data_IF_039036322892
#
_entry.id   IF_039036322892
#
_cell.length_a   1.000
_cell.length_b   1.000
_cell.length_c   1.000
_cell.angle_alpha   90.00
_cell.angle_beta   90.00
_cell.angle_gamma   90.00
#
_symmetry.space_group_name_H-M   'P 1'
#
loop_
_entity.id
_entity.type
_entity.pdbx_description
1 polymer ?
#
# COMPACT_ATOMS: atom_id res chain seq x y z
N UNK A 1 15.81 -16.81 -10.90
CA UNK A 1 14.70 -17.19 -9.84
C UNK A 1 12.99 -17.37 -10.60
N UNK A 2 12.52 -18.46 -10.52
CA UNK A 2 11.28 -19.00 -10.83
C UNK A 2 10.12 -18.05 -10.73
N UNK A 3 8.91 -17.81 -11.05
CA UNK A 3 7.91 -16.99 -11.00
C UNK A 3 7.61 -17.27 -9.11
N UNK A 4 7.23 -16.94 -8.09
CA UNK A 4 7.33 -16.93 -6.72
C UNK A 4 5.95 -18.14 -6.73
N UNK A 5 4.61 -17.57 -7.87
CA UNK A 5 3.92 -18.49 -7.79
C UNK A 5 3.27 -18.64 -8.85
N UNK A 6 2.24 -19.77 -9.91
CA UNK A 6 2.03 -19.88 -10.79
C UNK A 6 0.64 -18.39 -11.06
N UNK A 7 1.03 -18.01 -12.35
CA UNK A 7 -0.90 -17.05 -12.08
C UNK A 7 -1.30 -17.41 -12.58
N UNK A 8 -2.89 -16.90 -11.98
CA UNK A 8 -3.96 -17.54 -12.15
C UNK A 8 -4.63 -17.13 -14.02
N UNK A 9 -5.12 -17.59 -14.46
CA UNK A 9 -5.20 -17.17 -15.83
C UNK A 9 -7.37 -16.68 -15.99
N UNK A 10 -7.45 -16.46 -16.40
CA UNK A 10 -9.14 -15.88 -16.33
C UNK A 10 -10.27 -15.69 -16.93
N UNK A 11 -11.55 -15.95 -16.90
CA UNK A 11 -12.66 -16.17 -17.58
C UNK A 11 -13.42 -14.65 -17.15
N UNK A 12 -13.85 -13.95 -18.76
CA UNK A 12 -14.65 -12.98 -18.38
C UNK A 12 -16.14 -12.85 -17.76
N UNK A 13 -16.58 -13.55 -18.16
CA UNK A 13 -18.43 -13.66 -17.50
C UNK A 13 -18.26 -13.94 -16.11
N UNK A 14 -17.38 -14.96 -15.58
CA UNK A 14 -18.00 -15.30 -13.79
C UNK A 14 -17.35 -14.58 -12.85
N UNK A 15 -16.32 -13.06 -13.50
CA UNK A 15 -15.67 -12.65 -12.97
C UNK A 15 -16.51 -10.93 -12.36
N UNK A 16 -17.69 -10.74 -13.58
CA UNK A 16 -18.21 -9.71 -13.11
C UNK A 16 -19.60 -10.36 -12.29
N UNK A 17 -20.00 -11.24 -12.74
CA UNK A 17 -21.07 -12.06 -11.52
C UNK A 17 -20.09 -11.84 -10.32
N UNK A 18 -19.32 -12.20 -10.16
CA UNK A 18 -18.22 -12.40 -8.32
C UNK A 18 -18.09 -11.08 -7.87
N UNK A 19 -17.96 -10.20 -8.85
CA UNK A 19 -17.54 -8.41 -8.39
C UNK A 19 -19.38 -8.28 -7.76
N UNK A 20 -19.85 -8.26 -8.22
CA UNK A 20 -21.75 -7.70 -7.98
C UNK A 20 -22.33 -8.57 -6.94
N UNK A 21 -21.87 -10.26 -6.90
CA UNK A 21 -22.68 -11.02 -5.76
C UNK A 21 -21.67 -10.41 -4.62
N UNK A 22 -20.36 -10.76 -4.50
CA UNK A 22 -19.32 -10.11 -3.22
C UNK A 22 -19.74 -8.43 -3.00
N UNK A 23 -19.98 -7.53 -3.93
CA UNK A 23 -20.72 -6.00 -3.75
C UNK A 23 -21.72 -6.10 -2.97
N UNK A 24 -22.79 -6.92 -2.98
CA UNK A 24 -23.97 -6.89 -2.77
C UNK A 24 -23.47 -7.59 -1.13
N UNK A 25 -22.81 -8.79 -1.15
CA UNK A 25 -23.16 -9.43 0.14
C UNK A 25 -22.49 -8.23 1.18
N UNK A 26 -21.89 -7.77 0.99
CA UNK A 26 -20.94 -6.54 1.99
C UNK A 26 -21.66 -5.73 2.65
N UNK A 27 -22.99 -5.74 1.85
CA UNK A 27 -23.76 -4.56 2.06
C UNK A 27 -24.88 -5.11 2.81
N UNK A 28 -24.89 -5.97 2.55
CA UNK A 28 -26.33 -6.98 2.98
C UNK A 28 -26.41 -7.87 3.78
N UNK A 29 -25.32 -8.30 4.41
CA UNK A 29 -25.06 -9.20 5.06
C UNK A 29 -24.67 -9.11 6.40
N UNK A 30 -24.97 -9.89 7.53
CA UNK A 30 -24.10 -9.58 8.83
C UNK A 30 -22.94 -10.01 9.20
N UNK A 31 -21.99 -9.78 9.92
CA UNK A 31 -20.40 -9.88 9.95
C UNK A 31 -20.68 -11.62 9.80
N UNK A 32 -21.22 -12.31 10.81
CA UNK A 32 -21.25 -13.75 10.60
C UNK A 32 -21.93 -14.57 9.09
N UNK A 33 -22.75 -14.05 8.45
CA UNK A 33 -23.01 -14.38 7.45
C UNK A 33 -22.21 -13.98 5.88
N UNK A 34 -21.52 -13.07 6.60
CA UNK A 34 -20.84 -12.71 5.30
C UNK A 34 -19.55 -13.48 5.49
N UNK A 35 -19.42 -13.93 6.98
CA UNK A 35 -17.84 -14.32 6.89
C UNK A 35 -18.76 -15.95 6.77
N UNK A 36 -19.25 -16.61 6.90
CA UNK A 36 -19.96 -17.77 6.09
C UNK A 36 -19.81 -18.23 4.74
N UNK A 37 -20.57 -16.80 4.22
CA UNK A 37 -20.33 -17.04 2.52
C UNK A 37 -19.10 -17.05 1.92
N UNK A 38 -18.11 -16.36 2.40
CA UNK A 38 -16.81 -16.23 2.34
C UNK A 38 -15.76 -17.31 2.55
N UNK A 39 -16.35 -18.22 3.23
CA UNK A 39 -15.39 -19.14 3.01
C UNK A 39 -15.94 -20.40 2.49
N UNK A 40 -17.78 -20.19 1.99
CA UNK A 40 -17.75 -21.54 1.56
C UNK A 40 -17.42 -20.82 -0.05
N UNK A 41 -17.72 -19.30 -0.81
CA UNK A 41 -16.80 -19.32 -1.78
C UNK A 41 -15.24 -19.71 -1.95
N UNK A 42 -14.44 -19.64 -0.70
CA UNK A 42 -13.05 -20.07 -0.93
C UNK A 42 -12.87 -21.09 -1.17
N UNK A 43 -13.56 -22.07 -0.32
CA UNK A 43 -13.82 -23.63 -0.20
C UNK A 43 -14.33 -24.21 -1.60
N UNK A 44 -15.20 -23.57 -2.41
CA UNK A 44 -15.75 -23.95 -3.34
C UNK A 44 -14.27 -23.44 -4.58
N UNK A 45 -13.73 -22.68 -4.68
CA UNK A 45 -13.03 -22.03 -5.59
C UNK A 45 -13.75 -20.88 -6.79
N UNK A 46 -15.16 -20.44 -6.05
CA UNK A 46 -15.64 -19.49 -6.74
C UNK A 46 -15.29 -18.63 -6.73
N UNK A 47 -15.29 -17.66 -7.55
CA UNK A 47 -15.03 -15.78 -7.45
C UNK A 47 -13.87 -15.54 -7.17
N UNK A 48 -12.86 -16.37 -7.27
CA UNK A 48 -11.74 -16.20 -6.71
C UNK A 48 -10.82 -14.96 -7.75
N UNK A 49 -10.63 -14.50 -8.21
CA UNK A 49 -10.38 -13.58 -9.34
C UNK A 49 -11.24 -12.57 -9.99
N UNK A 50 -11.63 -11.37 -9.69
CA UNK A 50 -12.75 -11.39 -9.69
C UNK A 50 -12.45 -9.73 -10.57
N UNK A 51 -11.59 -9.05 -9.90
CA UNK A 51 -10.71 -7.86 -10.13
C UNK A 51 -9.12 -7.89 -10.72
N UNK A 52 -9.32 -7.54 -12.37
CA UNK A 52 -8.16 -8.09 -13.10
C UNK A 52 -6.83 -6.89 -12.34
N UNK A 53 -5.80 -7.68 -12.60
CA UNK A 53 -4.43 -7.00 -12.55
C UNK A 53 -4.58 -5.01 -12.63
N UNK A 54 -4.59 -5.04 -14.16
CA UNK A 54 -4.91 -3.76 -14.79
C UNK A 54 -6.59 -3.00 -13.86
N UNK A 55 -7.07 -3.39 -13.71
CA UNK A 55 -8.56 -2.94 -13.62
C UNK A 55 -8.22 -2.32 -12.12
N UNK A 56 -7.70 -3.04 -11.31
CA UNK A 56 -7.29 -2.93 -9.79
C UNK A 56 -6.46 -2.11 -9.73
N UNK A 57 -4.73 -2.08 -10.51
CA UNK A 57 -4.10 -0.92 -10.51
C UNK A 57 -4.82 0.23 -10.74
N UNK A 58 -5.76 0.61 -11.55
CA UNK A 58 -6.61 1.88 -11.90
C UNK A 58 -7.17 2.40 -10.71
N UNK A 59 -8.28 1.44 -10.06
CA UNK A 59 -8.95 1.26 -8.79
C UNK A 59 -8.52 2.12 -8.03
N UNK A 60 -6.75 1.21 -7.42
CA UNK A 60 -6.18 1.57 -6.42
C UNK A 60 -5.14 2.82 -6.69
N UNK A 61 -5.21 3.54 -7.66
CA UNK A 61 -4.72 4.84 -7.74
C UNK A 61 -5.36 5.60 -8.46
N UNK A 62 -6.59 5.38 -8.23
CA UNK A 62 -7.91 6.49 -8.28
C UNK A 62 -7.46 7.47 -7.38
N UNK A 63 -7.97 8.48 -7.82
CA UNK A 63 -7.74 10.04 -7.21
C UNK A 63 -5.93 10.49 -7.05
N UNK A 64 -5.19 9.75 -7.57
CA UNK A 64 -3.41 10.35 -7.11
C UNK A 64 -3.42 11.18 -8.51
N UNK A 65 -2.22 11.39 -8.15
CA UNK A 65 -1.52 12.37 -9.65
C UNK A 65 -1.39 11.57 -10.91
N UNK A 66 -1.37 12.56 -12.18
CA UNK A 66 -1.38 11.56 -13.53
C UNK A 66 -0.25 10.73 -13.73
N UNK A 67 0.96 10.76 -13.40
CA UNK A 67 2.02 11.29 -13.51
C UNK A 67 2.43 9.90 -12.40
N UNK A 68 2.06 9.73 -11.33
CA UNK A 68 1.53 8.62 -10.25
C UNK A 68 1.11 7.68 -10.58
N UNK A 69 -0.20 7.42 -11.24
CA UNK A 69 -1.34 6.55 -12.15
C UNK A 69 -1.17 6.20 -13.37
N UNK A 70 0.07 7.16 -13.89
CA UNK A 70 1.10 6.82 -15.97
C UNK A 70 2.40 5.53 -15.47
N UNK A 71 2.93 5.75 -13.30
CA UNK A 71 3.77 5.15 -13.52
C UNK A 71 2.94 4.01 -13.30
N UNK A 72 2.33 3.71 -12.21
CA UNK A 72 1.43 2.34 -11.33
C UNK A 72 1.22 1.50 -12.72
N UNK A 73 0.20 1.95 -14.00
CA UNK A 73 -0.02 1.47 -15.26
C UNK A 73 1.08 0.85 -16.08
N UNK A 74 1.97 1.01 -15.21
CA UNK A 74 3.46 0.28 -15.90
C UNK A 74 4.14 -0.95 -15.07
N UNK A 75 3.36 -1.11 -14.23
CA UNK A 75 3.81 -2.15 -12.77
C UNK A 75 3.09 -3.88 -13.68
N UNK A 76 3.72 -4.81 -13.97
CA UNK A 76 3.56 -6.19 -13.76
C UNK A 76 2.99 -6.86 -12.69
N UNK A 77 1.92 -6.81 -13.08
CA UNK A 77 0.68 -6.82 -11.77
C UNK A 77 0.20 -8.52 -12.18
N UNK A 78 0.39 -9.38 -11.04
CA UNK A 78 -0.10 -10.46 -11.01
C UNK A 78 -1.22 -11.23 -10.06
N UNK A 79 -1.76 -11.89 -10.18
CA UNK A 79 -2.61 -12.73 -9.24
C UNK A 79 -2.40 -14.22 -9.51
N UNK A 80 -2.38 -14.74 -8.02
CA UNK A 80 -2.06 -16.05 -7.78
C UNK A 80 -3.37 -16.60 -7.16
N UNK A 81 -3.43 -17.73 -6.87
CA UNK A 81 -4.29 -18.82 -6.14
C UNK A 81 -3.51 -18.95 -4.63
N UNK A 82 -3.98 -18.18 -3.66
CA UNK A 82 -4.16 -17.84 -2.10
C UNK A 82 -4.73 -16.76 -1.41
N UNK A 83 -5.32 -17.51 -0.60
CA UNK A 83 -6.53 -16.58 0.24
C UNK A 83 -6.31 -15.16 0.93
N UNK A 84 -4.56 -15.41 0.80
CA UNK A 84 -4.33 -13.77 1.40
C UNK A 84 -2.99 -13.69 0.85
N UNK A 85 -2.56 -12.17 1.11
CA UNK A 85 -0.73 -11.86 1.12
C UNK A 85 -0.63 -11.29 -0.32
N UNK A 86 0.20 -11.18 -0.38
CA UNK A 86 0.95 -10.39 -1.64
C UNK A 86 2.46 -9.64 -1.14
N UNK A 87 2.85 -9.28 -2.54
CA UNK A 87 3.88 -8.43 -1.96
C UNK A 87 4.53 -7.44 -3.42
N UNK A 88 5.56 -6.67 -3.47
CA UNK A 88 6.33 -5.95 -4.22
C UNK A 88 7.61 -6.96 -4.41
N UNK A 89 8.30 -7.20 -5.81
CA UNK A 89 9.52 -7.92 -5.78
C UNK A 89 10.18 -7.69 -6.15
N UNK A 90 11.27 -6.03 -5.46
CA UNK A 90 12.30 -5.43 -6.05
C UNK A 90 13.08 -6.07 -7.57
N UNK A 91 13.79 -7.72 -7.43
CA UNK A 91 14.55 -7.63 -8.59
C UNK A 91 14.16 -8.06 -9.84
N UNK A 92 12.87 -8.20 -9.82
CA UNK A 92 11.60 -8.61 -10.94
C UNK A 92 10.77 -7.27 -11.21
N UNK A 93 10.95 -6.04 -10.25
CA UNK A 93 9.98 -4.90 -10.53
C UNK A 93 8.49 -5.56 -10.96
N UNK A 94 8.29 -6.56 -10.08
CA UNK A 94 6.54 -7.15 -10.40
C UNK A 94 6.08 -6.95 -8.88
N UNK A 95 4.55 -7.10 -9.15
CA UNK A 95 3.88 -7.50 -7.66
C UNK A 95 2.97 -8.68 -7.98
N UNK A 96 3.15 -9.42 -7.21
CA UNK A 96 1.75 -10.54 -6.46
C UNK A 96 1.10 -10.30 -5.58
N UNK A 97 -0.36 -10.35 -5.98
CA UNK A 97 -1.22 -9.93 -4.89
C UNK A 97 -2.44 -11.62 -4.87
N UNK A 98 -2.64 -12.02 -3.83
CA UNK A 98 -3.40 -13.06 -3.84
C UNK A 98 -4.87 -12.87 -3.99
N UNK A 99 -5.66 -13.72 -5.28
CA UNK A 99 -7.29 -13.84 -5.71
C UNK A 99 -7.97 -13.63 -4.60
N UNK A 100 -7.48 -14.40 -3.66
CA UNK A 100 -8.47 -14.80 -2.52
C UNK A 100 -8.69 -13.37 -1.61
N UNK A 101 -7.99 -12.25 -1.57
CA UNK A 101 -8.30 -11.14 -0.52
C UNK A 101 -9.48 -10.47 -1.05
N UNK A 102 -10.32 -10.58 -1.97
CA UNK A 102 -11.42 -10.32 -2.38
C UNK A 102 -12.72 -10.95 -2.66
N UNK A 103 -12.05 -12.17 -2.22
CA UNK A 103 -13.12 -13.39 -1.94
C UNK A 103 -13.18 -13.52 -0.20
N UNK A 104 -12.09 -13.55 0.20
CA UNK A 104 -12.04 -13.96 1.95
C UNK A 104 -11.67 -12.42 2.98
N UNK A 105 -10.95 -11.07 2.25
CA UNK A 105 -10.88 -9.98 3.27
C UNK A 105 -11.64 -9.44 2.90
N UNK A 106 -12.50 -8.81 1.76
CA UNK A 106 -13.22 -7.86 1.03
C UNK A 106 -12.29 -6.99 -0.35
N UNK A 107 -13.36 -6.37 -0.79
CA UNK A 107 -13.04 -5.62 -1.78
C UNK A 107 -12.71 -4.52 -1.82
N UNK A 108 -13.23 -4.22 -0.33
CA UNK A 108 -11.83 -2.58 -0.25
C UNK A 108 -10.61 -2.74 0.18
N UNK A 109 -10.76 -3.96 0.89
CA UNK A 109 -8.95 -4.31 1.28
C UNK A 109 -8.13 -5.00 0.29
N UNK A 110 -8.84 -5.73 -0.64
CA UNK A 110 -7.57 -6.01 -2.19
C UNK A 110 -7.54 -4.69 -2.70
N UNK A 111 -8.46 -3.42 -2.71
CA UNK A 111 -8.04 -1.71 -3.04
C UNK A 111 -7.03 -1.78 -2.11
N UNK A 112 -7.26 -1.80 -1.11
CA UNK A 112 -5.95 -1.21 0.03
C UNK A 112 -4.62 -1.81 -0.31
N UNK A 113 -4.57 -3.02 -0.24
CA UNK A 113 -3.25 -4.20 -0.62
C UNK A 113 -2.70 -3.80 -1.97
N UNK A 114 -3.47 -3.32 -3.27
CA UNK A 114 -2.77 -3.19 -4.51
C UNK A 114 -2.12 -2.12 -3.87
N UNK A 115 -2.89 -0.62 -3.48
CA UNK A 115 -2.40 0.56 -3.40
C UNK A 115 -1.31 0.36 -2.11
N UNK A 116 -0.73 -0.51 -1.59
CA UNK A 116 0.51 -0.38 -0.47
C UNK A 116 1.24 -0.88 -1.53
N UNK A 117 0.72 -2.20 -2.56
CA UNK A 117 2.00 -2.84 -3.17
C UNK A 117 2.44 -1.63 -4.30
N UNK A 118 1.58 -1.22 -5.14
CA UNK A 118 1.49 0.14 -5.83
C UNK A 118 2.47 0.80 -5.23
N UNK A 119 2.40 1.42 -4.14
CA UNK A 119 3.50 2.33 -3.79
C UNK A 119 4.94 1.94 -3.45
N UNK A 120 5.23 0.76 -3.16
CA UNK A 120 6.40 -0.28 -3.20
C UNK A 120 7.00 -0.18 -4.47
N UNK A 121 6.43 -0.32 -5.44
CA UNK A 121 6.39 0.00 -7.10
C UNK A 121 6.86 0.82 -7.57
N UNK A 122 5.87 2.24 -6.85
CA UNK A 122 5.89 3.56 -7.53
C UNK A 122 7.56 4.37 -6.62
N UNK A 123 8.06 4.04 -5.60
CA UNK A 123 8.92 4.10 -4.35
C UNK A 123 10.36 4.06 -5.31
N UNK A 124 10.38 3.10 -5.94
CA UNK A 124 11.31 1.72 -6.46
C UNK A 124 11.63 2.43 -8.56
N UNK A 125 10.55 3.12 -8.97
CA UNK A 125 10.58 3.15 -9.94
C UNK A 125 10.84 4.87 -10.12
N UNK A 126 10.52 5.54 -9.36
CA UNK A 126 9.79 6.98 -9.32
C UNK A 126 11.58 7.56 -9.28
N UNK A 127 12.23 8.69 -9.67
CA UNK A 127 13.57 8.68 -9.59
C UNK A 127 14.52 9.23 -8.43
N UNK A 128 13.54 10.36 -7.73
CA UNK A 128 13.63 11.06 -6.96
C UNK A 128 14.07 10.30 -5.56
N UNK A 129 12.44 9.49 -5.46
CA UNK A 129 12.33 8.49 -4.10
C UNK A 129 13.37 7.28 -4.27
N UNK A 130 14.12 6.72 -5.46
CA UNK A 130 14.99 5.66 -5.27
C UNK A 130 15.97 5.85 -5.09
N UNK A 131 16.58 7.16 -5.36
CA UNK A 131 17.93 7.79 -5.05
C UNK A 131 17.66 7.88 -3.32
N UNK A 132 16.54 8.37 -2.22
CA UNK A 132 16.32 8.03 -0.93
C UNK A 132 16.83 6.91 -0.62
N UNK A 133 15.65 5.63 -0.77
CA UNK A 133 15.32 4.21 -0.72
C UNK A 133 16.81 3.91 -0.78
N UNK A 134 17.54 3.74 -1.98
CA UNK A 134 19.06 3.23 -2.22
C UNK A 134 19.66 4.02 -1.32
N UNK A 135 19.95 4.91 -0.23
CA UNK A 135 20.49 5.53 0.52
C UNK A 135 19.85 4.91 2.26
N UNK A 136 18.81 3.56 1.65
CA UNK A 136 18.02 3.12 3.35
C UNK A 136 16.95 4.51 3.93
N UNK A 137 16.44 5.54 2.69
CA UNK A 137 15.44 6.09 3.21
C UNK A 137 15.93 7.33 3.90
N UNK A 138 16.91 7.86 3.73
CA UNK A 138 17.55 8.53 4.41
C UNK A 138 16.83 10.14 4.83
N UNK A 139 16.20 10.83 4.13
CA UNK A 139 15.10 11.64 3.79
C UNK A 139 14.29 11.66 5.19
N UNK A 140 13.43 10.05 4.89
CA UNK A 140 12.12 9.47 5.29
C UNK A 140 12.74 9.49 6.77
N UNK A 141 13.67 8.96 6.95
CA UNK A 141 13.74 8.81 8.47
C UNK A 141 14.22 10.51 9.41
N UNK A 142 14.78 11.16 8.53
CA UNK A 142 14.70 12.44 8.87
C UNK A 142 13.58 13.43 9.20
N UNK A 143 12.48 13.67 7.91
CA UNK A 143 11.59 14.27 8.05
C UNK A 143 10.53 13.24 9.47
N UNK A 144 10.83 12.09 9.57
CA UNK A 144 9.38 11.67 10.86
C UNK A 144 10.38 11.88 11.75
N UNK A 145 11.79 12.00 11.90
CA UNK A 145 12.39 12.20 13.10
C UNK A 145 12.08 13.49 13.82
N UNK A 146 12.11 14.84 13.03
CA UNK A 146 11.83 16.28 12.87
C UNK A 146 10.64 16.56 12.89
N UNK A 147 9.51 15.50 12.94
CA UNK A 147 7.77 15.72 12.89
C UNK A 147 7.77 15.40 14.55
N UNK A 148 8.48 14.56 14.83
CA UNK A 148 8.22 14.19 16.82
C UNK A 148 7.69 15.43 17.66
N UNK A 149 8.07 16.16 17.26
CA UNK A 149 7.17 17.56 18.63
C UNK A 149 6.16 17.84 18.58
N UNK A 150 5.39 17.40 17.06
CA UNK A 150 4.19 18.10 16.23
C UNK A 150 3.33 16.78 16.36
N UNK A 151 3.97 15.59 16.40
CA UNK A 151 2.70 14.62 15.93
C UNK A 151 1.28 15.21 16.73
N UNK A 152 1.99 15.02 18.09
CA UNK A 152 0.50 15.49 19.01
C UNK A 152 -0.92 15.86 18.21
N UNK A 153 -0.94 16.93 17.54
CA UNK A 153 -1.64 17.66 16.79
C UNK A 153 -1.98 17.45 15.68
N UNK A 154 -1.54 16.18 14.91
CA UNK A 154 -2.40 15.17 13.71
C UNK A 154 -2.62 13.44 14.56
N UNK A 155 -3.96 14.26 15.08
CA UNK A 155 -4.97 12.80 16.10
C UNK A 155 -4.42 11.88 15.05
N UNK A 156 -5.29 11.74 13.96
CA UNK A 156 -5.77 10.34 13.09
C UNK A 156 -4.15 9.96 12.47
N UNK A 157 -3.32 10.67 12.24
CA UNK A 157 -1.61 9.81 12.18
C UNK A 157 -1.16 9.33 13.47
N UNK A 158 -1.24 10.13 14.26
CA UNK A 158 -1.18 9.90 15.68
C UNK A 158 -1.66 8.23 16.27
N UNK A 159 -2.98 8.74 16.01
CA UNK A 159 -3.75 7.63 16.41
C UNK A 159 -3.48 6.18 15.18
N UNK A 160 -3.06 6.07 14.14
CA UNK A 160 -2.90 5.27 13.04
C UNK A 160 -1.41 4.81 13.63
N UNK A 161 -0.52 5.51 14.20
CA UNK A 161 1.08 5.07 14.01
C UNK A 161 0.84 4.37 14.86
N UNK A 162 0.08 4.61 16.47
CA UNK A 162 0.00 4.15 17.69
C UNK A 162 -0.77 2.88 18.05
N UNK A 163 -1.66 2.60 17.06
CA UNK A 163 -2.81 1.44 17.53
C UNK A 163 -3.22 0.56 15.92
N UNK A 164 -2.29 1.17 15.32
CA UNK A 164 -2.14 -0.26 13.98
C UNK A 164 -0.45 -0.45 13.63
N UNK A 165 0.25 0.92 13.08
CA UNK A 165 1.64 0.59 12.65
C UNK A 165 2.52 0.08 13.70
N UNK A 166 2.92 0.61 14.37
CA UNK A 166 3.23 -0.03 15.86
C UNK A 166 3.49 -1.15 16.30
N UNK A 167 1.84 -1.50 16.14
CA UNK A 167 1.64 -3.25 16.39
C UNK A 167 2.16 -4.15 15.47
N UNK A 168 3.15 -3.73 14.50
CA UNK A 168 3.42 -4.77 13.26
C UNK A 168 4.84 -5.43 13.13
N UNK A 169 5.47 -4.82 14.34
CA UNK A 169 6.94 -5.19 14.90
C UNK A 169 7.63 -4.86 14.00
N UNK A 170 8.31 -5.86 13.21
CA UNK A 170 9.13 -5.72 12.41
C UNK A 170 8.85 -5.21 11.02
N UNK A 171 7.43 -5.31 10.82
CA UNK A 171 6.75 -4.56 9.90
C UNK A 171 6.62 -3.32 9.90
N UNK A 172 6.61 -2.48 11.17
CA UNK A 172 6.98 -1.00 11.51
C UNK A 172 8.30 -0.57 11.34
N UNK A 173 8.69 -0.99 9.57
CA UNK A 173 9.69 -0.65 9.13
C UNK A 173 9.71 1.04 8.37
N UNK A 174 11.08 1.61 7.87
CA UNK A 174 10.96 2.45 7.21
C UNK A 174 10.36 2.20 5.54
N UNK A 175 10.33 1.18 4.93
CA UNK A 175 9.79 1.00 3.40
C UNK A 175 8.44 1.12 3.65
N UNK A 176 7.95 0.10 4.49
CA UNK A 176 6.41 -0.17 4.85
C UNK A 176 6.02 1.35 5.15
N UNK A 177 6.41 2.02 6.01
CA UNK A 177 5.70 3.25 6.63
C UNK A 177 5.85 4.29 4.99
N UNK A 178 6.27 4.24 4.34
CA UNK A 178 6.30 4.54 2.79
C UNK A 178 5.07 4.04 2.12
N UNK A 179 4.96 2.71 2.10
CA UNK A 179 3.81 2.73 1.22
C UNK A 179 2.19 2.43 2.00
N UNK A 180 2.87 2.96 3.35
CA UNK A 180 1.26 2.49 4.01
C UNK A 180 1.03 4.46 3.93
N UNK A 181 1.74 5.02 3.86
CA UNK A 181 1.14 6.73 3.92
C UNK A 181 0.26 7.10 3.47
N UNK A 182 0.34 7.07 2.12
CA UNK A 182 -0.52 7.34 0.70
C UNK A 182 -1.24 6.76 0.73
N UNK A 183 -1.39 5.11 1.36
CA UNK A 183 -2.37 4.36 1.15
C UNK A 183 -3.67 4.44 1.88
N UNK A 184 -2.93 5.02 3.64
CA UNK A 184 -4.03 5.50 4.53
C UNK A 184 -4.49 6.93 4.60
N UNK A 185 -3.21 8.10 4.01
CA UNK A 185 -3.80 9.38 4.13
C UNK A 185 -3.48 9.89 3.02
N UNK A 186 -5.13 10.07 1.85
CA UNK A 186 -5.07 10.44 1.12
C UNK A 186 -5.53 12.20 1.19
N UNK A 187 -5.43 12.47 2.21
CA UNK A 187 -5.40 14.39 2.40
C UNK A 187 -4.44 14.41 2.97
N UNK A 188 -3.58 15.27 3.01
CA UNK A 188 -1.94 15.81 3.15
C UNK A 188 -2.41 16.45 4.47
N UNK A 189 -3.17 17.11 4.66
CA UNK A 189 -3.54 18.31 6.02
C UNK A 189 -3.72 17.38 7.42
N UNK A 190 -3.88 15.44 7.01
CA UNK A 190 -3.73 14.97 8.32
C UNK A 190 -2.68 14.47 8.65
N UNK A 191 -1.49 15.17 7.74
CA UNK A 191 0.02 14.20 8.07
C UNK A 191 0.87 16.03 8.90
N UNK A 192 1.77 14.98 9.74
CA UNK A 192 2.82 16.18 10.28
C UNK A 192 3.57 16.64 9.04
N UNK A 193 3.84 18.44 9.27
CA UNK A 193 4.09 19.11 7.47
C UNK A 193 5.45 18.67 6.98
N UNK A 194 6.39 18.00 8.03
CA UNK A 194 7.14 17.48 7.34
C UNK A 194 7.24 16.05 6.58
N UNK A 195 6.33 15.22 6.64
CA UNK A 195 5.79 13.93 5.94
C UNK A 195 5.20 14.44 5.38
N UNK A 196 3.86 15.91 5.39
CA UNK A 196 3.09 16.39 4.49
C UNK A 196 3.84 16.48 3.14
N UNK A 197 4.56 17.28 3.14
CA UNK A 197 5.62 17.72 2.39
C UNK A 197 6.48 17.00 1.39
N UNK A 198 6.64 15.55 2.56
CA UNK A 198 7.42 14.21 1.84
C UNK A 198 6.79 13.77 0.81
N UNK A 199 5.38 13.72 0.82
CA UNK A 199 4.73 12.87 -0.04
C UNK A 199 3.31 13.34 -0.38
N UNK A 200 3.18 15.18 -0.55
CA UNK A 200 2.89 15.36 -1.65
C UNK A 200 2.74 15.65 -2.99
N UNK A 201 4.00 15.22 -3.02
CA UNK A 201 4.08 15.39 -4.69
C UNK A 201 3.45 13.58 -5.21
N UNK A 202 3.08 12.75 -4.36
CA UNK A 202 2.53 11.88 -4.84
C UNK A 202 1.45 11.52 -4.27
N UNK A 203 0.79 12.32 -3.43
CA UNK A 203 -0.31 12.09 -3.00
C UNK A 203 -1.43 13.36 -3.89
N UNK A 204 -1.11 14.23 -3.51
CA UNK A 204 -2.03 15.72 -4.15
C UNK A 204 -1.22 16.31 -5.42
N UNK A 205 0.09 15.96 -6.08
CA UNK A 205 1.03 16.59 -7.03
C UNK A 205 1.49 17.85 -7.07
N UNK A 206 1.35 18.14 -5.70
CA UNK A 206 2.63 18.98 -5.36
C UNK A 206 3.77 19.25 -5.52
N UNK A 207 4.71 20.43 -5.57
CA UNK A 207 5.99 20.37 -5.98
C UNK A 207 6.67 19.29 -4.91
N UNK A 208 7.93 19.24 -5.35
CA UNK A 208 8.90 18.67 -4.09
C UNK A 208 9.50 20.06 -3.66
N UNK A 209 9.47 19.73 -2.32
CA UNK A 209 10.47 20.77 -1.48
C UNK A 209 12.01 21.22 -2.36
N UNK A 210 12.30 22.14 -1.94
CA UNK A 210 13.33 22.65 -2.71
C UNK A 210 14.62 21.63 -2.21
N UNK A 211 14.79 21.36 -1.19
CA UNK A 211 16.13 20.41 -0.17
C UNK A 211 16.19 19.29 -0.92
N UNK A 212 15.03 18.61 -1.57
CA UNK A 212 14.22 17.50 -1.38
C UNK A 212 15.65 16.69 -2.10
N UNK A 213 16.32 17.29 -2.79
CA UNK A 213 17.12 16.51 -3.72
C UNK A 213 18.90 16.76 -3.08
N UNK A 214 18.52 17.46 -1.64
CA UNK A 214 20.00 17.27 -1.00
C UNK A 214 21.25 16.87 -0.58
N UNK A 215 22.01 16.89 -0.21
CA UNK A 215 22.86 15.74 -0.06
C UNK A 215 22.81 15.13 1.42
N UNK A 216 21.85 14.02 1.60
CA UNK A 216 21.41 13.33 2.84
C UNK A 216 22.50 12.51 3.29
N UNK A 217 23.44 12.41 4.47
CA UNK A 217 24.31 11.29 4.55
C UNK A 217 23.25 9.93 5.00
N UNK A 218 24.18 8.85 4.34
CA UNK A 218 23.77 7.97 4.18
C UNK A 218 23.98 7.30 6.25
N UNK A 219 23.51 7.67 6.93
CA UNK A 219 23.74 7.20 8.04
C UNK A 219 22.89 5.54 7.91
N UNK A 220 23.70 4.82 9.08
CA UNK A 220 22.72 3.68 9.37
C UNK A 220 21.31 3.49 9.67
N UNK A 221 20.99 2.49 8.86
CA UNK A 221 19.53 2.29 9.72
C UNK A 221 19.53 1.06 10.46
N UNK A 222 18.89 1.89 11.70
CA UNK A 222 18.65 1.02 12.87
C UNK A 222 16.73 1.41 13.08
N UNK A 223 16.31 -0.09 12.52
CA UNK A 223 14.77 -0.19 13.21
C UNK A 223 14.38 0.20 14.48
N UNK A 224 15.11 0.06 15.22
CA UNK A 224 14.52 0.56 16.48
C UNK A 224 14.61 1.84 17.25
N UNK A 225 15.87 2.72 16.46
CA UNK A 225 15.80 4.05 16.19
C UNK A 225 14.63 4.80 15.33
N UNK A 226 14.42 4.22 14.03
CA UNK A 226 13.25 4.27 13.13
C UNK A 226 11.82 4.47 14.04
N UNK A 227 11.71 3.01 14.82
CA UNK A 227 10.46 3.06 15.94
C UNK A 227 10.41 3.83 16.73
N UNK A 228 11.15 4.48 17.50
CA UNK A 228 11.17 5.41 18.79
C UNK A 228 10.55 6.91 18.44
N UNK A 229 11.49 6.98 16.68
CA UNK A 229 10.97 8.71 16.32
C UNK A 229 9.49 8.45 15.92
N UNK A 230 8.97 7.71 15.73
CA UNK A 230 7.61 7.47 15.36
C UNK A 230 6.52 7.55 16.14
N UNK A 231 7.09 6.87 17.49
CA UNK A 231 6.20 7.03 18.89
C UNK A 231 6.37 8.49 19.22
N UNK A 232 4.96 8.86 20.03
CA UNK A 232 5.02 10.19 20.14
C UNK A 232 4.99 10.41 21.79
N UNK A 233 5.74 11.55 21.89
CA UNK A 233 6.70 11.50 23.65
C UNK A 233 5.02 12.52 24.16
#
# INVERSE_FOLDING_TARGET
>A
MAAPHRELKRAAVPNAMGHVVLAFAERTLRPGELGGLREQLWRTQTYLYVTPGPLLIDRALEGFPPEVRALGARCPFFRYDARGGGGYWPDRNEIWLAAGVETYEGLRQVRLSACHELFHFICWNHPRYRADEDRGFARLRKVVAESAPVVKNYPRYRGWVTASFLRQGDHANVVEFFADIPTNFRDTSELPPLIAAHFAPLIDGSPFPDDFDGALAAGEYELARFQRSLSPV
#
